data_IF_032352263753
#
_entry.id   IF_032352263753
#
_cell.length_a   1.000
_cell.length_b   1.000
_cell.length_c   1.000
_cell.angle_alpha   90.00
_cell.angle_beta   90.00
_cell.angle_gamma   90.00
#
_symmetry.space_group_name_H-M   'P 1'
#
loop_
_entity.id
_entity.type
_entity.pdbx_description
1 polymer ?
#
# COMPACT_ATOMS: atom_id res chain seq x y z
N UNK A 1 -6.12 -46.86 23.76
CA UNK A 1 -4.52 -46.81 23.70
C UNK A 1 -5.01 -45.10 22.90
N UNK A 2 -4.47 -43.94 23.93
CA UNK A 2 -4.77 -42.62 23.68
C UNK A 2 -3.50 -42.68 22.99
N UNK A 3 -3.79 -41.84 21.58
CA UNK A 3 -2.76 -41.64 20.94
C UNK A 3 -1.98 -39.87 21.32
N UNK A 4 -1.23 -39.64 21.95
CA UNK A 4 -1.03 -38.06 22.20
C UNK A 4 -1.44 -37.26 20.95
N UNK A 5 -1.87 -36.65 20.90
CA UNK A 5 -2.09 -35.51 19.72
C UNK A 5 -0.71 -34.84 19.72
N UNK A 6 -0.18 -34.57 18.73
CA UNK A 6 0.78 -34.02 18.25
C UNK A 6 1.10 -33.20 18.82
N UNK A 7 1.99 -32.60 19.26
CA UNK A 7 2.93 -31.32 19.81
C UNK A 7 3.28 -30.48 18.97
N UNK A 8 2.53 -30.77 17.31
CA UNK A 8 3.86 -30.25 16.57
C UNK A 8 3.16 -28.84 15.34
N UNK A 9 1.79 -28.16 16.51
CA UNK A 9 1.71 -26.83 16.25
C UNK A 9 2.24 -25.69 16.32
N UNK A 10 4.01 -25.96 17.10
CA UNK A 10 4.85 -24.56 17.47
C UNK A 10 5.39 -24.21 15.70
N UNK A 11 5.46 -25.23 14.61
CA UNK A 11 5.84 -24.53 13.38
C UNK A 11 5.38 -23.57 12.80
N UNK A 12 3.47 -23.50 13.33
CA UNK A 12 2.67 -22.96 12.65
C UNK A 12 2.82 -21.28 12.44
N UNK A 13 3.33 -20.90 13.36
CA UNK A 13 3.65 -19.17 13.63
C UNK A 13 5.08 -19.06 12.95
N UNK A 14 4.79 -17.64 12.56
CA UNK A 14 6.21 -16.92 11.85
C UNK A 14 6.76 -16.56 13.45
N UNK A 15 8.05 -16.92 13.04
CA UNK A 15 9.35 -16.96 14.91
C UNK A 15 10.59 -16.72 13.97
N UNK A 16 11.35 -16.50 14.90
CA UNK A 16 12.85 -16.60 14.14
C UNK A 16 13.26 -17.62 13.89
N UNK A 17 13.15 -18.65 14.38
CA UNK A 17 13.80 -19.82 14.06
C UNK A 17 13.45 -20.20 12.00
N UNK A 18 12.39 -19.92 11.56
CA UNK A 18 11.52 -19.87 10.47
C UNK A 18 11.56 -18.38 9.55
N UNK A 19 11.81 -16.99 9.84
CA UNK A 19 11.87 -16.54 9.30
C UNK A 19 13.66 -16.39 8.94
N UNK A 20 14.29 -15.92 7.52
CA UNK A 20 15.10 -15.43 7.32
C UNK A 20 15.29 -14.10 7.26
N UNK A 21 15.84 -13.65 8.25
CA UNK A 21 15.98 -11.86 8.08
C UNK A 21 17.73 -11.96 7.57
N UNK A 22 17.42 -10.85 6.28
CA UNK A 22 18.65 -10.52 6.02
C UNK A 22 18.73 -8.31 5.62
N UNK A 23 19.56 -7.98 5.95
CA UNK A 23 19.75 -6.64 5.66
C UNK A 23 20.78 -6.38 4.47
N UNK A 24 19.99 -5.64 3.40
CA UNK A 24 21.00 -5.75 2.37
C UNK A 24 21.48 -4.22 2.98
N UNK A 25 22.84 -3.72 2.04
CA UNK A 25 23.63 -2.77 2.36
C UNK A 25 22.86 -1.29 2.33
N UNK A 26 21.82 -1.03 1.67
CA UNK A 26 21.24 0.30 0.88
C UNK A 26 20.30 -0.11 3.01
N UNK A 27 19.73 -0.65 3.60
CA UNK A 27 19.60 -0.31 5.15
C UNK A 27 18.33 -1.32 4.59
N UNK A 28 17.34 -1.19 3.54
CA UNK A 28 16.45 -2.49 3.51
C UNK A 28 16.43 -3.55 4.26
N UNK A 29 15.67 -4.11 5.61
CA UNK A 29 15.54 -5.70 5.63
C UNK A 29 14.40 -6.37 5.13
N UNK A 30 15.24 -7.10 4.54
CA UNK A 30 14.44 -8.26 4.17
C UNK A 30 14.22 -9.63 5.11
N UNK A 31 12.62 -10.10 5.22
CA UNK A 31 12.31 -11.34 5.78
C UNK A 31 11.61 -12.17 4.96
N UNK A 32 11.90 -13.66 4.97
CA UNK A 32 11.63 -14.32 4.42
C UNK A 32 11.20 -15.85 4.93
N UNK A 33 9.96 -16.16 4.77
CA UNK A 33 9.33 -17.13 4.79
C UNK A 33 9.18 -18.64 4.02
N UNK A 34 10.25 -19.39 4.06
CA UNK A 34 9.99 -20.10 3.26
C UNK A 34 8.79 -21.26 2.97
N UNK A 35 7.71 -21.24 2.25
CA UNK A 35 6.86 -22.41 2.29
C UNK A 35 6.46 -22.95 1.15
N UNK A 36 6.72 -24.66 1.09
CA UNK A 36 7.09 -24.92 -0.61
C UNK A 36 5.81 -25.66 -1.26
N UNK A 37 4.77 -25.57 -0.01
CA UNK A 37 2.98 -25.89 -0.28
C UNK A 37 2.62 -25.54 -1.61
N UNK A 38 2.77 -24.33 -2.14
CA UNK A 38 2.32 -23.87 -3.23
C UNK A 38 3.77 -23.28 -4.27
N UNK A 39 3.10 -23.07 -5.50
CA UNK A 39 4.34 -22.76 -6.16
C UNK A 39 4.30 -21.26 -6.26
N UNK A 40 3.64 -20.65 -4.98
CA UNK A 40 2.80 -18.65 -5.09
C UNK A 40 3.98 -18.56 -3.94
N UNK A 41 3.92 -16.98 -4.41
CA UNK A 41 4.59 -15.79 -3.37
C UNK A 41 4.08 -14.96 -3.31
N UNK A 42 3.86 -14.47 -1.86
CA UNK A 42 3.07 -12.98 -1.17
C UNK A 42 4.50 -12.32 -0.67
N UNK A 43 4.41 -11.10 -1.23
CA UNK A 43 5.56 -9.62 -1.22
C UNK A 43 4.66 -8.70 -0.38
N UNK A 44 4.89 -8.38 0.64
CA UNK A 44 4.64 -7.18 1.45
C UNK A 44 5.80 -6.37 1.74
N UNK A 45 5.51 -5.12 1.46
CA UNK A 45 7.01 -3.91 1.98
C UNK A 45 6.07 -2.67 2.49
N UNK A 46 6.71 -2.33 3.48
CA UNK A 46 6.44 -1.17 3.90
C UNK A 46 7.26 0.15 4.39
N UNK A 47 7.10 1.45 3.86
CA UNK A 47 8.03 2.72 3.53
C UNK A 47 7.40 3.54 4.84
N UNK A 48 8.00 3.56 5.59
CA UNK A 48 8.27 4.63 7.01
C UNK A 48 7.70 5.62 6.59
N UNK A 49 6.39 6.20 5.76
CA UNK A 49 6.01 7.75 5.32
C UNK A 49 4.35 7.10 4.91
N UNK A 50 3.63 8.28 5.40
CA UNK A 50 1.98 8.10 5.57
C UNK A 50 0.89 9.33 5.48
N UNK A 51 -0.28 9.63 6.21
CA UNK A 51 -0.84 10.76 5.93
C UNK A 51 -0.59 11.61 6.66
N UNK A 52 0.26 11.05 8.10
CA UNK A 52 0.92 11.96 9.34
C UNK A 52 2.13 12.76 8.95
N UNK A 53 2.13 12.75 7.77
CA UNK A 53 3.38 13.56 7.14
C UNK A 53 2.78 14.27 6.22
N UNK A 54 1.54 14.46 6.23
CA UNK A 54 0.84 15.13 4.81
C UNK A 54 0.81 16.67 5.00
N UNK A 55 1.22 17.95 4.76
CA UNK A 55 1.04 19.05 4.94
C UNK A 55 -0.35 19.10 5.24
N UNK A 56 -1.00 20.26 6.15
CA UNK A 56 -2.40 20.41 6.38
C UNK A 56 -3.03 21.00 5.26
N UNK A 57 -1.76 21.96 4.46
CA UNK A 57 -2.88 22.55 3.39
C UNK A 57 -3.13 21.29 2.31
N UNK A 58 -2.54 20.17 2.25
CA UNK A 58 -2.50 18.95 1.05
C UNK A 58 -2.96 17.88 1.68
N UNK A 59 -3.63 17.81 2.78
CA UNK A 59 -4.33 15.75 3.48
C UNK A 59 -5.00 15.42 2.17
N UNK A 60 -4.50 13.91 2.05
CA UNK A 60 -4.64 13.07 1.54
C UNK A 60 -3.48 12.96 -0.04
N UNK A 61 -2.58 13.82 0.56
CA UNK A 61 -1.69 13.57 -0.36
C UNK A 61 -0.59 12.01 -0.23
N UNK A 62 -0.14 11.48 0.64
CA UNK A 62 -0.07 10.29 0.76
C UNK A 62 -1.02 9.24 0.34
N UNK A 63 -1.71 9.62 0.24
CA UNK A 63 -3.00 8.71 -0.10
C UNK A 63 -3.42 8.37 -1.66
N UNK A 64 -2.98 10.00 -2.68
CA UNK A 64 -3.32 9.84 -3.93
C UNK A 64 -1.55 9.62 -4.41
N UNK A 65 -0.64 9.79 -3.84
CA UNK A 65 0.74 9.07 -4.07
C UNK A 65 0.81 8.15 -4.30
N UNK A 66 0.25 6.99 -3.12
CA UNK A 66 0.64 5.53 -3.59
C UNK A 66 -0.46 5.23 -3.99
N UNK A 67 -1.84 5.38 -4.04
CA UNK A 67 -2.44 4.96 -5.61
C UNK A 67 -1.99 5.20 -7.33
N UNK A 68 -0.97 6.71 -6.68
CA UNK A 68 -0.56 7.38 -8.30
C UNK A 68 0.70 6.42 -8.80
N UNK A 69 1.19 5.56 -7.74
CA UNK A 69 2.56 4.82 -8.25
C UNK A 69 2.62 3.25 -9.12
N UNK A 70 0.89 3.05 -9.32
CA UNK A 70 -0.04 2.40 -10.46
C UNK A 70 -0.20 3.33 -11.65
N UNK A 71 -0.10 4.69 -11.43
CA UNK A 71 -0.89 5.02 -12.75
C UNK A 71 0.42 5.19 -14.29
N UNK A 72 1.61 4.59 -13.95
CA UNK A 72 2.35 4.80 -14.60
C UNK A 72 4.02 5.52 -14.26
N UNK A 73 4.59 4.83 -15.31
CA UNK A 73 6.21 4.68 -14.90
C UNK A 73 7.14 5.47 -15.68
N UNK A 74 8.69 5.21 -16.15
CA UNK A 74 9.38 5.96 -16.65
C UNK A 74 9.31 4.59 -18.33
N UNK A 75 9.18 3.17 -17.98
CA UNK A 75 9.08 2.23 -18.73
C UNK A 75 7.71 2.18 -19.59
N UNK A 76 6.61 2.55 -18.35
CA UNK A 76 5.55 1.82 -18.39
C UNK A 76 4.22 3.00 -18.39
N UNK A 77 3.09 2.62 -19.46
CA UNK A 77 2.23 4.15 -19.40
C UNK A 77 1.46 2.85 -18.32
N UNK A 78 0.18 3.67 -17.80
CA UNK A 78 -0.81 2.99 -16.81
C UNK A 78 -1.16 1.49 -17.28
N UNK A 79 -1.99 1.24 -18.54
CA UNK A 79 -2.44 0.37 -19.99
C UNK A 79 -1.27 -0.76 -19.66
N UNK A 80 -0.14 -0.86 -19.94
CA UNK A 80 1.31 -1.17 -20.32
C UNK A 80 1.54 -2.10 -18.38
N UNK A 81 1.45 -0.96 -17.44
CA UNK A 81 1.97 -1.88 -16.52
C UNK A 81 0.92 -2.72 -16.16
N UNK A 82 -0.05 -2.72 -15.87
CA UNK A 82 -1.38 -3.59 -15.83
C UNK A 82 -1.36 -4.71 -16.19
N UNK A 83 -1.32 -4.51 -17.85
CA UNK A 83 -1.20 -5.88 -19.12
C UNK A 83 -0.17 -6.88 -18.24
N UNK A 84 1.03 -6.31 -18.10
CA UNK A 84 2.17 -7.02 -17.41
C UNK A 84 1.82 -7.89 -16.66
N UNK A 85 1.40 -6.93 -15.44
CA UNK A 85 0.90 -7.84 -14.07
C UNK A 85 0.03 -9.03 -14.38
N UNK A 86 -1.19 -8.35 -15.28
CA UNK A 86 -2.39 -9.31 -15.37
C UNK A 86 -1.59 -10.46 -16.32
N UNK A 87 -0.64 -10.19 -17.13
CA UNK A 87 -0.33 -11.31 -18.32
C UNK A 87 0.20 -13.02 -17.68
N UNK A 88 0.56 -12.73 -16.62
CA UNK A 88 1.35 -13.57 -15.26
C UNK A 88 -0.21 -14.10 -14.21
N UNK A 89 -1.00 -13.58 -14.49
CA UNK A 89 -2.10 -13.76 -13.26
C UNK A 89 -1.53 -13.21 -12.38
N UNK A 90 -0.78 -12.34 -12.12
CA UNK A 90 -0.30 -11.79 -10.80
C UNK A 90 -1.35 -10.26 -10.40
N UNK A 91 -1.24 -10.18 -9.10
CA UNK A 91 -1.72 -8.85 -8.60
C UNK A 91 -0.24 -8.15 -7.83
N UNK A 92 -0.89 -6.83 -7.95
CA UNK A 92 0.26 -5.55 -7.34
C UNK A 92 -0.65 -4.22 -6.88
N UNK A 93 -0.40 -3.70 -5.96
CA UNK A 93 -1.31 -2.55 -5.25
C UNK A 93 -0.13 -1.58 -4.34
N UNK A 94 -0.81 -0.34 -4.32
CA UNK A 94 -0.05 0.16 -2.96
C UNK A 94 -0.86 0.71 -1.94
N UNK A 95 -0.80 1.12 -1.43
CA UNK A 95 -1.61 1.81 -0.12
C UNK A 95 -1.00 2.93 0.42
N UNK A 96 -1.51 3.80 1.37
CA UNK A 96 -1.30 4.56 2.29
C UNK A 96 -1.90 4.38 3.66
N UNK A 97 -1.56 4.09 4.36
CA UNK A 97 -2.17 4.74 5.67
C UNK A 97 -1.33 5.33 6.54
N UNK A 98 -1.60 6.07 8.11
CA UNK A 98 -0.97 7.25 9.03
C UNK A 98 0.20 6.99 8.92
N UNK A 99 0.92 6.04 9.29
CA UNK A 99 2.52 6.21 9.55
C UNK A 99 3.08 5.33 8.43
N UNK A 100 2.72 4.23 7.76
CA UNK A 100 3.52 4.04 6.73
C UNK A 100 2.50 3.53 5.27
N UNK A 101 3.15 3.30 4.13
CA UNK A 101 2.73 3.80 3.27
C UNK A 101 2.92 1.71 2.51
N UNK A 102 2.34 1.71 1.93
CA UNK A 102 2.95 -0.41 1.87
C UNK A 102 2.61 -0.60 0.48
N UNK A 103 3.06 -1.84 -0.33
CA UNK A 103 2.36 -2.61 -1.09
C UNK A 103 2.36 -3.81 -0.92
N UNK A 104 1.82 -4.41 -1.62
CA UNK A 104 1.06 -6.41 -1.81
C UNK A 104 1.74 -6.49 -3.44
N UNK A 105 2.02 -7.72 -3.14
CA UNK A 105 1.85 -8.44 -3.97
C UNK A 105 1.62 -9.79 -4.17
N UNK A 106 1.18 -10.46 -5.12
CA UNK A 106 0.72 -11.87 -5.16
C UNK A 106 1.25 -12.51 -6.21
N UNK A 107 1.84 -13.39 -6.87
CA UNK A 107 2.13 -14.19 -8.25
C UNK A 107 2.74 -15.14 -7.91
N UNK A 108 2.88 -16.09 -9.41
CA UNK A 108 3.61 -17.32 -9.30
C UNK A 108 5.18 -17.39 -8.52
N UNK A 109 6.20 -18.39 -8.43
CA UNK A 109 7.13 -18.25 -8.16
C UNK A 109 8.22 -18.06 -8.92
N UNK A 110 7.94 -18.20 -10.70
CA UNK A 110 8.59 -18.46 -11.84
C UNK A 110 8.76 -16.40 -12.28
N UNK A 111 7.39 -15.93 -11.72
CA UNK A 111 7.29 -14.45 -12.14
C UNK A 111 7.89 -13.04 -10.87
N UNK A 112 8.77 -14.06 -10.28
CA UNK A 112 9.20 -13.53 -8.85
C UNK A 112 10.23 -11.81 -9.54
N UNK A 113 10.99 -12.34 -10.43
CA UNK A 113 11.75 -11.42 -11.08
C UNK A 113 11.03 -10.45 -11.56
N UNK A 114 9.97 -10.41 -12.38
CA UNK A 114 9.43 -9.44 -12.99
C UNK A 114 8.61 -8.59 -11.98
N UNK A 115 8.11 -9.70 -11.00
CA UNK A 115 6.99 -8.56 -9.97
C UNK A 115 7.73 -7.92 -8.90
N UNK A 116 9.23 -8.06 -8.67
CA UNK A 116 9.91 -7.07 -8.28
C UNK A 116 10.88 -6.07 -9.21
N UNK A 117 10.90 -6.31 -10.43
CA UNK A 117 10.84 -5.14 -11.39
C UNK A 117 10.05 -4.11 -11.82
N UNK A 118 8.84 -4.78 -11.55
CA UNK A 118 7.99 -3.81 -11.58
C UNK A 118 7.35 -2.99 -9.84
N UNK A 119 7.58 -3.65 -8.69
CA UNK A 119 7.96 -3.14 -7.70
C UNK A 119 8.67 -1.72 -7.62
N UNK A 120 9.98 -2.67 -7.67
CA UNK A 120 10.77 -1.58 -8.16
C UNK A 120 10.92 0.10 -8.93
N UNK A 121 9.94 -0.45 -10.18
CA UNK A 121 9.71 0.62 -11.46
C UNK A 121 8.51 1.43 -10.87
N UNK A 122 7.82 0.74 -10.19
CA UNK A 122 7.33 1.93 -9.42
C UNK A 122 7.31 2.77 -8.40
N UNK A 123 8.19 1.96 -7.52
CA UNK A 123 8.56 2.83 -5.90
C UNK A 123 9.43 4.07 -6.82
N UNK A 124 10.72 3.54 -7.47
CA UNK A 124 11.66 4.60 -7.85
C UNK A 124 11.62 5.43 -9.09
N UNK A 125 10.70 5.15 -10.25
CA UNK A 125 10.65 6.31 -11.38
C UNK A 125 8.77 6.20 -11.95
N UNK A 126 8.78 6.52 -10.81
CA UNK A 126 6.75 6.74 -11.35
C UNK A 126 6.87 8.17 -12.08
N UNK A 127 5.75 8.21 -12.84
CA UNK A 127 5.78 9.18 -14.34
C UNK A 127 4.46 10.24 -14.02
N UNK A 128 4.15 9.62 -13.22
CA UNK A 128 2.64 10.53 -12.42
C UNK A 128 2.05 11.14 -13.32
N UNK A 129 1.16 10.36 -14.41
CA UNK A 129 0.59 11.01 -16.11
C UNK A 129 -1.05 11.91 -15.10
N UNK A 130 -0.88 13.31 -16.16
CA UNK A 130 -1.53 14.56 -15.27
C UNK A 130 -2.99 14.05 -15.62
N UNK A 131 -3.36 13.09 -16.59
CA UNK A 131 -4.32 13.05 -17.42
C UNK A 131 -5.04 11.57 -16.10
N UNK A 132 -4.24 10.88 -15.49
CA UNK A 132 -4.36 10.07 -14.62
C UNK A 132 -4.49 10.43 -13.35
N UNK A 133 -3.64 11.14 -12.82
CA UNK A 133 -3.48 11.78 -11.58
C UNK A 133 -4.84 12.57 -11.39
N UNK A 134 -5.58 13.68 -12.28
CA UNK A 134 -6.43 14.23 -12.45
C UNK A 134 -7.78 13.39 -12.73
N UNK A 135 -7.86 12.04 -13.47
CA UNK A 135 -9.30 11.18 -12.93
C UNK A 135 -8.91 10.19 -11.83
N UNK A 136 -7.64 10.05 -11.01
CA UNK A 136 -8.03 9.37 -9.59
C UNK A 136 -8.54 10.58 -8.48
N UNK A 137 -7.67 11.88 -8.55
CA UNK A 137 -8.20 12.85 -8.12
C UNK A 137 -9.72 13.02 -7.71
N UNK A 138 -10.83 13.01 -8.99
CA UNK A 138 -11.92 13.18 -9.38
C UNK A 138 -12.63 11.82 -8.71
N UNK A 139 -12.02 10.87 -8.71
CA UNK A 139 -12.70 9.73 -8.22
C UNK A 139 -12.62 9.59 -6.93
N UNK A 140 -11.44 10.25 -5.96
CA UNK A 140 -11.44 10.32 -4.57
C UNK A 140 -12.33 11.64 -4.31
N UNK A 141 -11.73 12.78 -5.03
CA UNK A 141 -13.48 14.07 -4.87
C UNK A 141 -14.95 13.50 -4.62
N UNK A 142 -15.42 12.24 -5.54
CA UNK A 142 -16.49 12.10 -5.49
C UNK A 142 -16.63 10.55 -4.69
N UNK A 143 -15.60 10.19 -3.85
CA UNK A 143 -15.78 9.26 -2.63
C UNK A 143 -16.06 9.64 -1.42
N UNK A 144 -15.01 10.97 -1.48
CA UNK A 144 -15.29 11.92 -0.46
C UNK A 144 -16.61 12.69 -0.30
N UNK A 145 -17.07 12.90 -1.24
CA UNK A 145 -18.49 13.43 -1.35
C UNK A 145 -19.65 12.16 -1.06
N UNK A 146 -19.55 11.18 -1.59
CA UNK A 146 -20.42 10.11 -0.70
C UNK A 146 -19.80 9.89 0.78
N UNK A 147 -18.67 9.83 1.38
CA UNK A 147 -18.74 9.60 2.94
C UNK A 147 -19.16 10.96 3.60
N UNK A 148 -18.98 12.26 2.88
CA UNK A 148 -19.90 13.46 3.54
C UNK A 148 -21.55 13.12 3.89
N UNK A 149 -21.90 12.51 3.25
CA UNK A 149 -23.07 11.68 2.99
C UNK A 149 -23.23 10.61 4.19
N UNK A 150 -22.45 9.58 4.62
CA UNK A 150 -22.68 9.01 5.65
C UNK A 150 -22.49 9.53 6.76
N UNK A 151 -23.56 9.56 7.60
CA UNK A 151 -23.57 9.76 9.41
C UNK A 151 -22.82 9.31 10.27
N UNK A 152 -22.23 7.86 9.98
CA UNK A 152 -21.16 6.74 10.90
C UNK A 152 -19.99 7.27 10.52
N UNK A 153 -19.74 7.90 9.34
CA UNK A 153 -18.08 8.24 8.83
C UNK A 153 -18.28 9.76 9.16
N UNK A 154 -18.97 10.39 9.31
CA UNK A 154 -18.70 11.63 9.89
C UNK A 154 -18.62 12.00 11.60
N UNK A 155 -19.32 10.55 12.16
CA UNK A 155 -19.53 10.63 13.08
C UNK A 155 -17.64 10.17 13.70
N UNK A 156 -17.24 9.24 13.16
CA UNK A 156 -15.47 8.57 13.43
C UNK A 156 -14.99 10.05 13.18
N UNK A 157 -14.64 10.54 12.22
CA UNK A 157 -13.93 11.91 11.88
C UNK A 157 -14.11 12.80 13.01
N UNK A 158 -15.24 12.91 13.77
CA UNK A 158 -15.14 14.36 14.59
C UNK A 158 -15.04 13.62 15.83
N UNK A 159 -14.62 12.37 16.31
CA UNK A 159 -13.89 11.63 17.40
C UNK A 159 -12.97 11.35 17.11
N UNK A 160 -12.40 11.16 15.93
CA UNK A 160 -11.03 11.19 15.88
C UNK A 160 -10.22 12.69 16.24
N UNK A 161 -10.99 13.43 15.85
CA UNK A 161 -10.63 15.21 15.75
C UNK A 161 -10.61 15.58 17.46
N UNK A 162 -11.83 15.36 18.29
CA UNK A 162 -11.81 15.56 19.68
C UNK A 162 -10.72 14.95 20.57
N UNK A 163 -10.30 13.76 20.04
CA UNK A 163 -9.64 12.73 20.89
C UNK A 163 -8.15 13.06 20.27
N UNK A 164 -7.93 13.06 19.15
CA UNK A 164 -6.94 13.36 18.79
C UNK A 164 -6.70 15.32 18.48
N UNK A 165 -6.99 15.94 19.05
CA UNK A 165 -6.64 17.23 19.08
C UNK A 165 -5.56 17.44 19.35
N UNK A 166 -5.03 18.25 18.47
CA UNK A 166 -3.43 18.69 17.71
C UNK A 166 -2.47 17.60 17.62
N UNK A 167 -3.08 16.42 17.23
CA UNK A 167 -2.07 15.28 16.45
C UNK A 167 -2.27 14.97 15.00
N UNK A 168 -1.37 14.54 14.23
CA UNK A 168 -1.80 13.89 13.23
C UNK A 168 -2.96 13.13 13.02
N UNK A 169 -3.33 12.34 13.94
CA UNK A 169 -4.15 11.51 13.74
C UNK A 169 -5.63 12.04 13.84
N UNK A 170 -5.78 12.92 14.13
CA UNK A 170 -7.08 14.09 13.99
C UNK A 170 -7.63 14.10 12.45
N UNK A 171 -6.74 13.51 11.52
CA UNK A 171 -7.02 13.72 9.81
C UNK A 171 -7.04 12.65 9.47
N UNK A 172 -8.15 12.79 8.55
CA UNK A 172 -8.47 11.45 7.27
C UNK A 172 -7.01 11.34 6.78
N UNK A 173 -6.76 10.20 6.70
CA UNK A 173 -5.83 9.63 5.67
C UNK A 173 -5.81 10.28 4.26
N UNK A 174 -7.40 10.07 3.87
CA UNK A 174 -7.57 10.62 2.46
C UNK A 174 -7.51 11.80 2.49
N UNK A 175 -7.53 12.06 3.50
CA UNK A 175 -8.02 13.80 3.70
C UNK A 175 -8.96 14.38 3.34
N UNK A 176 -9.08 15.80 3.06
CA UNK A 176 -10.83 16.46 3.01
C UNK A 176 -11.17 17.01 1.46
N UNK A 177 -12.19 17.43 0.41
CA UNK A 177 -12.70 17.87 -0.50
C UNK A 177 -11.78 19.15 -0.70
N UNK A 178 -11.63 20.45 0.11
CA UNK A 178 -10.80 21.33 0.10
C UNK A 178 -9.16 20.95 -0.50
N UNK A 179 -8.70 20.56 0.56
CA UNK A 179 -7.25 19.55 0.50
C UNK A 179 -6.83 19.09 -0.36
N UNK A 180 -7.75 18.22 -1.14
CA UNK A 180 -7.60 17.20 -2.09
C UNK A 180 -7.48 18.09 -3.67
N UNK A 181 -8.45 19.17 -3.27
CA UNK A 181 -8.73 19.87 -4.55
C UNK A 181 -7.62 21.17 -4.69
N UNK A 182 -6.61 21.01 -3.51
CA UNK A 182 -5.52 21.94 -3.33
C UNK A 182 -4.32 21.25 -4.07
N UNK A 183 -4.39 19.83 -4.46
CA UNK A 183 -3.57 18.73 -4.86
C UNK A 183 -2.94 19.17 -5.83
N UNK A 184 -2.03 19.35 -6.56
CA UNK A 184 -1.24 19.32 -8.00
C UNK A 184 -0.69 18.51 -8.11
N UNK A 185 -0.36 17.80 -9.24
CA UNK A 185 0.83 17.09 -9.80
C UNK A 185 2.46 17.82 -9.59
#
# INVERSE_FOLDING_TARGET
MNTPLSNDHSSALPGPENITRTVIPNGITILVRSNFNSPTLSIKGYIKTGSSLDPVEKLGLAYLTANGLMLGTANHNTQALYNEIESVGARLGFSSGTLSTSFSSHCLSEDLDLMLGLIAESLQSPTFPEKECRRQKNQLLTALAIRAQDTSSMAALVFDQIVFNNHPYQYAEEGYAETVAAISR
#
